data_IF_111776628448
#
_entry.id   IF_111776628448
#
_cell.length_a   1.000
_cell.length_b   1.000
_cell.length_c   1.000
_cell.angle_alpha   90.00
_cell.angle_beta   90.00
_cell.angle_gamma   90.00
#
_symmetry.space_group_name_H-M   'P 1'
#
loop_
_entity.id
_entity.type
_entity.pdbx_description
1 polymer ?
#
# COMPACT_ATOMS: atom_id res chain seq x y z
N UNK A 1 -39.76 53.08 13.89
CA UNK A 1 -39.82 51.29 14.40
C UNK A 1 -39.32 50.43 13.22
N UNK A 2 -40.50 50.36 12.27
CA UNK A 2 -40.87 49.74 11.50
C UNK A 2 -39.04 49.67 10.69
N UNK A 3 -38.95 51.01 9.77
CA UNK A 3 -37.90 51.27 9.36
C UNK A 3 -36.47 50.98 9.67
N UNK A 4 -36.39 51.43 11.03
CA UNK A 4 -35.07 50.10 11.83
C UNK A 4 -34.87 48.92 11.35
N UNK A 5 -36.20 48.41 11.62
CA UNK A 5 -36.03 46.78 11.87
C UNK A 5 -35.44 46.51 10.41
N UNK A 6 -36.20 47.44 9.70
CA UNK A 6 -36.03 46.70 7.54
C UNK A 6 -34.45 47.42 7.84
N UNK A 7 -34.25 48.15 8.12
CA UNK A 7 -32.72 48.89 7.66
C UNK A 7 -31.80 47.57 8.38
N UNK A 8 -32.36 47.33 9.79
CA UNK A 8 -31.15 46.14 10.29
C UNK A 8 -31.17 44.70 10.09
N UNK A 9 -32.71 44.07 9.29
CA UNK A 9 -32.31 43.26 8.99
C UNK A 9 -31.62 43.20 7.20
N UNK A 10 -31.97 44.08 6.59
CA UNK A 10 -31.18 44.11 5.34
C UNK A 10 -29.82 43.69 5.69
N UNK A 11 -28.83 44.63 6.46
CA UNK A 11 -27.27 44.70 6.64
C UNK A 11 -27.56 43.40 7.28
N UNK A 12 -28.05 42.42 8.14
CA UNK A 12 -27.89 41.31 8.69
C UNK A 12 -27.84 40.11 7.61
N UNK A 13 -28.90 40.62 6.12
CA UNK A 13 -28.82 39.51 5.50
C UNK A 13 -27.39 39.78 4.70
N UNK A 14 -26.94 40.76 4.45
CA UNK A 14 -26.04 41.39 3.45
C UNK A 14 -24.34 40.42 5.01
N UNK A 15 -24.75 40.88 5.64
CA UNK A 15 -23.34 40.01 7.13
C UNK A 15 -23.42 38.44 6.37
N UNK A 16 -24.76 38.39 6.35
CA UNK A 16 -24.88 36.54 6.29
C UNK A 16 -24.06 36.14 5.06
N UNK A 17 -24.44 37.15 3.63
CA UNK A 17 -23.75 36.42 2.64
C UNK A 17 -22.51 36.85 2.45
N UNK A 18 -21.80 37.85 3.56
CA UNK A 18 -20.70 38.17 2.80
C UNK A 18 -19.61 36.84 4.02
N UNK A 19 -20.61 36.54 5.12
CA UNK A 19 -19.68 35.56 5.96
C UNK A 19 -19.80 34.05 5.07
N UNK A 20 -20.77 33.87 4.47
CA UNK A 20 -21.25 32.61 3.36
C UNK A 20 -19.85 32.77 2.27
N UNK A 21 -19.83 33.61 1.85
CA UNK A 21 -19.03 34.06 0.82
C UNK A 21 -17.39 33.49 0.77
N UNK A 22 -16.91 33.92 2.09
CA UNK A 22 -16.07 33.98 3.14
C UNK A 22 -15.41 32.38 3.11
N UNK A 23 -16.74 31.52 4.01
CA UNK A 23 -16.47 30.56 4.00
C UNK A 23 -16.42 29.83 3.11
N UNK A 24 -17.03 30.00 1.94
CA UNK A 24 -17.19 28.61 0.25
C UNK A 24 -15.70 29.31 0.04
N UNK A 25 -14.84 30.22 -0.12
CA UNK A 25 -13.52 31.05 -0.53
C UNK A 25 -12.65 30.03 -0.21
N UNK A 26 -12.55 29.74 1.36
CA UNK A 26 -12.08 29.16 2.08
C UNK A 26 -12.08 27.49 1.97
N UNK A 27 -12.85 26.82 1.98
CA UNK A 27 -13.46 25.81 1.67
C UNK A 27 -12.88 25.65 0.15
N UNK A 28 -13.24 26.39 -0.68
CA UNK A 28 -12.48 25.84 -2.06
C UNK A 28 -11.19 25.97 -2.32
N UNK A 29 -10.40 26.72 -1.65
CA UNK A 29 -8.95 26.65 -1.43
C UNK A 29 -7.97 25.80 -0.92
N UNK A 30 -9.30 25.27 0.09
CA UNK A 30 -8.55 23.67 0.85
C UNK A 30 -8.68 22.70 -0.26
N UNK A 31 -10.22 22.61 -1.07
CA UNK A 31 -10.42 21.58 -1.77
C UNK A 31 -9.34 21.12 -2.93
N UNK A 32 -9.10 22.51 -3.69
CA UNK A 32 -8.09 22.80 -4.56
C UNK A 32 -6.60 21.83 -4.08
N UNK A 33 -6.13 22.49 -3.08
CA UNK A 33 -5.47 21.83 -2.45
C UNK A 33 -4.56 20.67 -2.40
N UNK A 34 -5.46 19.57 -1.78
CA UNK A 34 -5.80 18.09 -1.82
C UNK A 34 -6.15 18.13 -2.59
N UNK A 35 -7.06 17.66 -3.91
CA UNK A 35 -7.62 17.22 -5.54
C UNK A 35 -7.70 17.83 -6.11
N UNK A 36 -7.53 19.16 -6.23
CA UNK A 36 -7.80 20.15 -7.32
C UNK A 36 -6.62 20.54 -8.78
N UNK A 37 -5.62 20.06 -8.40
CA UNK A 37 -4.78 20.31 -9.06
C UNK A 37 -3.28 19.60 -9.53
N UNK A 38 -3.25 19.46 -10.63
CA UNK A 38 -1.39 17.91 -10.83
C UNK A 38 -0.42 18.44 -9.50
N UNK A 39 -0.25 19.38 -8.99
CA UNK A 39 0.67 19.48 -7.81
C UNK A 39 0.06 19.46 -6.45
N UNK A 40 -1.49 18.95 -6.16
CA UNK A 40 -2.65 18.66 -4.93
C UNK A 40 -1.20 17.25 -4.43
N UNK A 41 -2.36 17.32 -3.06
CA UNK A 41 -1.76 16.44 -2.21
C UNK A 41 -1.83 14.46 -2.65
N UNK A 42 -3.32 14.77 -3.22
CA UNK A 42 -3.50 12.81 -3.60
C UNK A 42 -3.10 13.13 -4.97
N UNK A 43 -2.62 14.35 -5.78
CA UNK A 43 -1.97 13.57 -6.79
C UNK A 43 -1.04 13.57 -6.56
N UNK A 44 0.48 13.79 -5.48
CA UNK A 44 1.69 13.48 -5.14
C UNK A 44 1.24 11.78 -4.18
N UNK A 45 0.34 11.47 -3.50
CA UNK A 45 0.25 10.20 -3.22
C UNK A 45 0.33 9.70 -4.64
N UNK A 46 -0.65 9.61 -5.15
CA UNK A 46 -1.06 8.72 -6.34
C UNK A 46 0.08 8.45 -6.98
N UNK A 47 1.07 9.49 -7.64
CA UNK A 47 2.61 9.11 -7.99
C UNK A 47 3.30 8.47 -6.99
N UNK A 48 3.27 8.72 -5.59
CA UNK A 48 4.02 8.12 -4.93
C UNK A 48 3.54 6.71 -4.65
N UNK A 49 2.70 6.59 -4.46
CA UNK A 49 1.91 5.04 -4.40
C UNK A 49 2.44 4.11 -5.61
N UNK A 50 2.28 4.94 -7.29
CA UNK A 50 2.46 4.43 -8.26
C UNK A 50 3.81 3.94 -8.40
N UNK A 51 5.11 4.80 -8.03
CA UNK A 51 6.03 4.59 -7.63
C UNK A 51 6.36 3.48 -6.89
N UNK A 52 5.83 2.81 -5.55
CA UNK A 52 6.29 2.00 -5.04
C UNK A 52 5.65 0.81 -5.71
N UNK A 53 4.49 1.00 -5.82
CA UNK A 53 3.77 -0.09 -7.07
C UNK A 53 4.69 -0.69 -8.35
N UNK A 54 5.20 0.46 -8.94
CA UNK A 54 6.53 0.10 -10.26
C UNK A 54 7.60 -0.87 -9.78
N UNK A 55 8.49 -0.22 -8.52
CA UNK A 55 9.55 -0.56 -7.59
C UNK A 55 8.89 -2.13 -6.80
N UNK A 56 8.35 -2.39 -7.23
CA UNK A 56 7.85 -3.57 -5.97
C UNK A 56 7.05 -4.55 -6.63
N UNK A 57 6.67 -4.77 -7.53
CA UNK A 57 5.89 -5.62 -8.98
C UNK A 57 6.40 -6.61 -9.04
N UNK A 58 7.97 -6.39 -9.18
CA UNK A 58 9.09 -7.63 -9.24
C UNK A 58 8.99 -8.14 -8.09
N UNK A 59 8.83 -8.00 -7.09
CA UNK A 59 9.15 -8.66 -5.68
C UNK A 59 8.27 -10.25 -5.56
N UNK A 60 6.94 -9.96 -5.66
CA UNK A 60 5.67 -11.26 -6.11
C UNK A 60 6.55 -12.55 -6.72
N UNK A 61 6.64 -12.25 -7.94
CA UNK A 61 7.50 -13.14 -8.74
C UNK A 61 8.84 -13.77 -8.07
N UNK A 62 9.60 -12.73 -7.53
CA UNK A 62 11.12 -12.92 -7.17
C UNK A 62 10.74 -13.86 -5.46
N UNK A 63 9.93 -13.75 -4.83
CA UNK A 63 9.65 -14.80 -3.79
C UNK A 63 8.73 -15.90 -4.07
N UNK A 64 8.04 -15.81 -5.17
CA UNK A 64 7.89 -17.41 -5.62
C UNK A 64 8.76 -18.25 -5.91
N UNK A 65 9.57 -17.86 -6.93
CA UNK A 65 10.58 -18.49 -7.06
C UNK A 65 11.46 -18.91 -6.37
N UNK A 66 11.95 -18.02 -5.15
CA UNK A 66 12.97 -18.46 -4.30
C UNK A 66 12.22 -19.75 -3.38
N UNK A 67 11.02 -20.11 -3.29
CA UNK A 67 10.34 -20.52 -2.37
C UNK A 67 10.45 -21.88 -3.12
N UNK A 68 10.13 -21.74 -4.33
CA UNK A 68 10.12 -23.03 -5.49
C UNK A 68 11.50 -23.26 -5.24
N UNK A 69 12.55 -22.72 -5.14
CA UNK A 69 14.47 -23.19 -5.31
C UNK A 69 14.37 -23.79 -3.46
N UNK A 70 13.56 -23.14 -2.82
CA UNK A 70 13.72 -23.84 -1.14
C UNK A 70 13.29 -24.88 -1.10
N UNK A 71 11.59 -25.00 -1.49
CA UNK A 71 11.37 -26.23 -1.89
C UNK A 71 12.31 -27.59 -2.30
N UNK A 72 12.51 -27.08 -3.76
CA UNK A 72 13.28 -28.03 -4.33
C UNK A 72 14.61 -28.84 -3.61
N UNK A 73 15.41 -27.51 -3.12
CA UNK A 73 16.19 -27.82 -2.30
C UNK A 73 16.28 -28.87 -1.07
N UNK A 74 15.17 -28.77 -0.40
CA UNK A 74 14.24 -29.19 1.00
C UNK A 74 14.00 -30.71 0.32
N UNK A 75 13.41 -31.03 -0.63
CA UNK A 75 13.26 -32.44 -1.40
C UNK A 75 14.56 -32.83 -1.78
N UNK A 76 15.56 -32.29 -2.29
CA UNK A 76 16.91 -33.09 -2.86
C UNK A 76 17.39 -33.60 -1.55
N UNK A 77 17.61 -32.45 -0.35
CA UNK A 77 18.21 -33.24 0.92
C UNK A 77 17.44 -34.24 1.59
N UNK A 78 16.21 -34.19 1.53
CA UNK A 78 15.78 -35.59 2.13
C UNK A 78 16.07 -36.39 1.47
N UNK A 79 15.93 -36.53 -0.14
CA UNK A 79 16.15 -37.87 -0.79
C UNK A 79 17.90 -37.78 -0.59
N UNK A 80 19.05 -37.02 -0.47
CA UNK A 80 20.09 -37.22 0.00
C UNK A 80 20.02 -38.50 1.37
N UNK A 81 19.45 -38.07 2.74
CA UNK A 81 19.32 -38.54 4.21
C UNK A 81 18.93 -39.92 3.25
N UNK A 82 18.04 -40.18 2.97
CA UNK A 82 17.18 -41.55 2.76
C UNK A 82 18.16 -42.22 1.81
N UNK A 83 19.00 -41.60 0.93
CA UNK A 83 19.98 -42.40 -0.03
C UNK A 83 21.22 -42.98 1.03
N UNK A 84 21.57 -41.93 2.41
CA UNK A 84 23.43 -42.25 3.24
C UNK A 84 22.34 -43.20 4.44
N UNK A 85 20.83 -43.16 4.42
CA UNK A 85 20.67 -44.13 5.76
C UNK A 85 20.63 -45.48 4.79
N UNK A 86 19.94 -46.02 3.57
CA UNK A 86 19.77 -46.84 2.71
C UNK A 86 21.21 -47.29 2.75
N UNK A 87 22.07 -46.87 2.31
CA UNK A 87 23.91 -47.15 2.32
C UNK A 87 24.43 -47.46 3.31
N UNK A 88 24.02 -46.95 4.33
CA UNK A 88 24.45 -47.26 5.84
C UNK A 88 24.21 -48.61 6.02
N UNK A 89 22.95 -49.03 6.05
CA UNK A 89 22.15 -50.43 5.93
C UNK A 89 22.60 -50.81 5.23
N UNK A 90 22.69 -51.09 4.44
CA UNK A 90 23.18 -52.34 2.86
C UNK A 90 24.83 -52.48 3.66
N UNK A 91 25.95 -51.79 4.04
CA UNK A 91 26.98 -51.50 4.56
C UNK A 91 27.21 -52.79 5.61
N UNK A 92 26.28 -52.14 6.95
CA UNK A 92 25.64 -52.85 8.14
C UNK A 92 25.77 -54.31 7.37
N UNK A 93 24.39 -54.70 6.88
CA UNK A 93 23.90 -55.68 6.00
C UNK A 93 24.68 -56.96 5.80
N UNK A 94 26.40 -56.53 5.40
CA UNK A 94 27.41 -56.53 4.36
C UNK A 94 27.68 -58.17 4.92
N UNK A 95 27.79 -59.47 4.82
CA UNK A 95 28.75 -60.39 5.27
C UNK A 95 30.03 -59.89 5.39
N UNK A 96 31.15 -59.75 6.14
CA UNK A 96 32.15 -60.14 6.22
C UNK A 96 32.32 -61.70 5.35
N UNK A 97 33.29 -61.36 4.25
CA UNK A 97 34.12 -62.17 3.40
C UNK A 97 35.08 -62.69 4.18
N UNK A 98 34.95 -64.04 4.98
CA UNK A 98 35.93 -64.12 5.55
C UNK A 98 36.49 -65.96 4.64
#
# INVERSE_FOLDING_TARGET
>A
MMQLLTILTAVLVIVFFLVLAIALIKISGVLRSIGGTPTSYLAKLRLGLRAIESETSHLTPQVIRVNEGLTKIAGGLEAVDQHLVGTINAAVKQPRYQ
#
